data_IF_199391997802
#
_entry.id   IF_199391997802
#
_cell.length_a   1.000
_cell.length_b   1.000
_cell.length_c   1.000
_cell.angle_alpha   90.00
_cell.angle_beta   90.00
_cell.angle_gamma   90.00
#
_symmetry.space_group_name_H-M   'P 1'
#
loop_
_entity.id
_entity.type
_entity.pdbx_description
1 polymer ?
#
# COMPACT_ATOMS: atom_id res chain seq x y z
N UNK A 1 0.52 -2.56 40.93
CA UNK A 1 1.25 -2.87 40.06
C UNK A 1 1.47 -3.92 39.87
N UNK A 2 1.44 -5.06 39.54
CA UNK A 2 2.18 -6.32 39.47
C UNK A 2 3.57 -5.99 38.35
N UNK A 3 4.55 -6.15 38.93
CA UNK A 3 5.74 -5.97 37.68
C UNK A 3 5.93 -7.02 36.89
N UNK A 4 5.04 -8.36 36.91
CA UNK A 4 5.13 -9.33 36.55
C UNK A 4 4.31 -9.61 34.96
N UNK A 5 3.17 -8.23 34.86
CA UNK A 5 2.32 -8.71 33.56
C UNK A 5 2.29 -7.78 32.20
N UNK A 6 3.26 -9.31 31.90
CA UNK A 6 3.89 -8.47 30.60
C UNK A 6 3.12 -8.16 29.32
N UNK A 7 2.56 -7.01 29.47
CA UNK A 7 1.27 -6.46 28.33
C UNK A 7 1.76 -7.37 26.86
N UNK A 8 0.58 -7.81 26.37
CA UNK A 8 0.58 -8.76 24.77
C UNK A 8 1.06 -8.27 23.98
N UNK A 9 1.08 -7.04 23.63
CA UNK A 9 1.28 -6.25 22.64
C UNK A 9 2.88 -5.61 22.12
N UNK A 10 4.02 -5.74 23.45
CA UNK A 10 5.32 -5.40 23.63
C UNK A 10 5.51 -6.32 22.73
N UNK A 11 5.61 -7.73 22.68
CA UNK A 11 6.36 -8.61 22.08
C UNK A 11 6.36 -8.22 20.38
N UNK A 12 5.04 -8.46 19.87
CA UNK A 12 5.11 -8.53 18.51
C UNK A 12 5.08 -6.97 18.35
N UNK A 13 5.46 -5.87 18.86
CA UNK A 13 5.60 -4.33 18.30
C UNK A 13 7.09 -4.45 18.18
N UNK A 14 7.50 -5.02 19.51
CA UNK A 14 9.22 -4.99 19.11
C UNK A 14 9.65 -6.29 17.98
N UNK A 15 8.91 -6.95 17.77
CA UNK A 15 9.38 -7.74 16.76
C UNK A 15 9.04 -6.81 15.04
N UNK A 16 7.90 -6.51 14.73
CA UNK A 16 7.74 -4.86 13.83
C UNK A 16 8.87 -4.52 13.96
N UNK A 17 9.09 -3.81 15.26
CA UNK A 17 10.55 -2.42 14.86
C UNK A 17 11.54 -3.00 14.29
N UNK A 18 11.98 -4.55 14.87
CA UNK A 18 13.35 -5.45 15.06
C UNK A 18 13.45 -5.74 12.92
N UNK A 19 12.40 -5.89 11.90
CA UNK A 19 11.97 -5.79 10.68
C UNK A 19 12.79 -5.25 10.26
N UNK A 20 12.55 -3.60 10.76
CA UNK A 20 13.09 -2.80 9.75
C UNK A 20 14.68 -2.36 10.70
N UNK A 21 14.49 -2.41 11.73
CA UNK A 21 16.18 -2.32 12.37
C UNK A 21 17.07 -3.29 11.34
N UNK A 22 16.80 -4.50 11.84
CA UNK A 22 17.18 -5.67 10.71
C UNK A 22 17.74 -5.00 9.78
N UNK A 23 16.91 -5.18 8.63
CA UNK A 23 17.00 -4.44 7.65
C UNK A 23 17.58 -3.49 7.08
N UNK A 24 17.57 -1.75 7.86
CA UNK A 24 18.42 -1.04 7.99
C UNK A 24 19.97 -1.13 8.37
N UNK A 25 20.33 -1.57 9.19
CA UNK A 25 21.57 -1.93 9.41
C UNK A 25 22.19 -2.98 8.67
N UNK A 26 21.62 -3.89 8.14
CA UNK A 26 22.52 -4.76 7.81
C UNK A 26 22.88 -3.94 6.07
N UNK A 27 22.01 -3.24 5.35
CA UNK A 27 21.86 -2.90 4.22
C UNK A 27 22.93 -1.55 4.50
N UNK A 28 23.40 -0.88 5.45
CA UNK A 28 24.31 -0.02 5.64
C UNK A 28 25.67 -0.58 6.42
N UNK A 29 25.76 -1.55 7.07
CA UNK A 29 26.99 -2.37 7.90
C UNK A 29 27.48 -3.28 7.13
N UNK A 30 26.77 -3.69 5.72
CA UNK A 30 27.48 -5.16 4.86
C UNK A 30 27.51 -4.67 3.65
N UNK A 31 28.64 -5.33 2.97
CA UNK A 31 29.28 -5.14 1.46
C UNK A 31 27.59 -5.74 0.86
N UNK A 32 27.51 -5.10 -0.53
CA UNK A 32 26.11 -5.30 -1.21
C UNK A 32 26.21 -7.07 -1.72
N UNK A 33 27.30 -7.83 -1.41
CA UNK A 33 27.37 -8.90 -2.13
C UNK A 33 27.74 -10.00 -1.00
N UNK A 34 27.32 -9.77 0.10
CA UNK A 34 27.75 -10.33 1.22
C UNK A 34 26.54 -11.49 1.69
N UNK A 35 26.47 -12.92 2.12
CA UNK A 35 25.98 -13.92 2.15
C UNK A 35 24.80 -13.57 3.30
N UNK A 36 25.71 -12.80 4.45
CA UNK A 36 25.02 -12.31 5.53
C UNK A 36 23.36 -11.15 5.48
N UNK A 37 23.68 -11.11 3.61
CA UNK A 37 22.28 -10.11 3.39
C UNK A 37 21.35 -11.15 3.23
N UNK A 38 21.22 -12.06 3.11
CA UNK A 38 20.75 -13.77 2.71
C UNK A 38 20.19 -13.81 3.98
N UNK A 39 21.02 -13.80 5.08
CA UNK A 39 20.34 -14.87 6.29
C UNK A 39 19.93 -13.61 7.54
N UNK A 40 20.14 -12.07 6.77
CA UNK A 40 19.26 -11.03 7.83
C UNK A 40 17.34 -11.52 6.78
N UNK A 41 17.42 -11.27 5.23
CA UNK A 41 16.32 -11.64 5.35
C UNK A 41 15.52 -12.73 5.66
N UNK A 42 16.21 -14.17 5.66
CA UNK A 42 15.52 -15.12 6.48
C UNK A 42 15.27 -15.32 7.81
N UNK A 43 15.75 -13.81 8.98
CA UNK A 43 15.46 -13.28 10.03
C UNK A 43 14.04 -12.22 9.84
N UNK A 44 14.32 -11.74 9.10
CA UNK A 44 13.56 -11.10 8.57
C UNK A 44 11.66 -11.45 8.26
N UNK A 45 11.96 -12.77 7.80
CA UNK A 45 10.77 -13.51 7.28
C UNK A 45 10.05 -13.93 8.60
N UNK A 46 11.48 -14.76 9.42
CA UNK A 46 11.24 -15.42 10.71
C UNK A 46 10.43 -14.40 11.77
N UNK A 47 10.84 -12.92 11.37
CA UNK A 47 10.23 -12.15 12.72
C UNK A 47 8.51 -11.71 12.17
N UNK A 48 8.63 -11.95 10.97
CA UNK A 48 7.16 -11.37 10.65
C UNK A 48 6.29 -12.30 10.39
N UNK A 49 6.46 -13.41 10.37
CA UNK A 49 6.01 -14.89 10.77
C UNK A 49 5.50 -14.72 12.60
N UNK A 50 5.89 -14.31 13.36
CA UNK A 50 6.38 -14.39 14.43
C UNK A 50 5.58 -13.54 14.83
N UNK A 51 4.89 -12.79 14.53
CA UNK A 51 4.49 -11.22 14.23
C UNK A 51 3.03 -11.44 13.94
N UNK A 52 2.82 -12.04 12.40
CA UNK A 52 1.53 -12.25 12.52
C UNK A 52 0.82 -13.42 12.96
N UNK A 53 1.61 -14.54 14.20
CA UNK A 53 0.65 -15.65 14.48
C UNK A 53 0.57 -15.01 15.94
N UNK A 54 0.78 -13.56 16.23
CA UNK A 54 0.67 -13.34 17.48
C UNK A 54 -0.54 -12.00 17.32
N UNK A 55 -0.45 -11.41 16.28
CA UNK A 55 -0.75 -10.04 16.44
C UNK A 55 -2.99 -10.06 16.28
N UNK A 56 -3.37 -10.78 16.44
CA UNK A 56 -4.24 -11.19 16.57
C UNK A 56 -4.85 -11.00 17.78
N UNK A 57 -4.30 -11.64 18.59
CA UNK A 57 -4.45 -11.94 19.79
C UNK A 57 -3.96 -10.50 21.07
N UNK A 58 -2.88 -9.94 20.69
CA UNK A 58 -1.93 -8.92 20.98
C UNK A 58 -2.58 -7.37 20.56
N UNK A 59 -3.49 -7.38 19.48
CA UNK A 59 -4.06 -6.17 19.27
C UNK A 59 -5.65 -6.41 19.09
N UNK A 60 -6.12 -7.40 19.79
CA UNK A 60 -7.64 -7.34 19.29
C UNK A 60 -8.80 -6.58 20.21
N UNK A 61 -8.11 -5.38 20.59
CA UNK A 61 -8.83 -4.13 21.39
C UNK A 61 -8.82 -3.02 20.03
N UNK A 62 -7.71 -3.30 19.14
CA UNK A 62 -7.28 -2.27 18.36
C UNK A 62 -7.49 -2.35 17.20
N UNK A 63 -7.58 -1.28 16.55
CA UNK A 63 -7.52 -2.17 14.69
C UNK A 63 -6.37 -1.94 14.10
N UNK A 64 -5.43 -1.39 14.91
CA UNK A 64 -3.95 -1.33 13.89
C UNK A 64 -3.44 -2.90 14.00
N UNK A 65 -3.92 -3.99 14.04
CA UNK A 65 -3.74 -5.29 13.80
C UNK A 65 -3.85 -5.54 12.94
N UNK A 66 -4.46 -5.42 11.91
CA UNK A 66 -4.69 -5.58 10.48
C UNK A 66 -3.94 -4.81 9.34
N UNK A 67 -3.38 -3.43 9.54
CA UNK A 67 -2.73 -2.82 9.02
C UNK A 67 -1.43 -2.59 9.32
N UNK A 68 -1.07 -2.94 10.51
CA UNK A 68 0.19 -3.46 11.21
C UNK A 68 0.82 -4.72 10.71
N UNK A 69 0.05 -5.87 10.68
CA UNK A 69 0.16 -6.87 10.06
C UNK A 69 0.61 -7.10 8.51
N UNK A 70 -0.27 -6.23 7.36
CA UNK A 70 -0.03 -5.88 6.10
C UNK A 70 1.48 -5.14 6.38
N UNK A 71 1.54 -4.55 6.67
CA UNK A 71 2.97 -3.39 6.95
C UNK A 71 3.91 -4.73 7.15
N UNK A 72 3.71 -5.40 8.17
CA UNK A 72 4.78 -6.07 8.52
C UNK A 72 5.30 -7.22 7.00
N UNK A 73 4.59 -7.58 6.61
CA UNK A 73 4.68 -8.18 5.03
C UNK A 73 5.47 -7.50 4.19
N UNK A 74 4.97 -5.75 4.06
CA UNK A 74 5.42 -4.98 2.91
C UNK A 74 7.05 -4.68 3.34
N UNK A 75 7.34 -4.86 4.66
CA UNK A 75 8.53 -4.59 4.91
C UNK A 75 9.24 -5.88 5.20
N UNK A 76 8.96 -7.11 4.91
CA UNK A 76 9.49 -8.47 4.58
C UNK A 76 9.82 -8.12 2.92
N UNK A 77 8.95 -7.53 2.09
CA UNK A 77 9.26 -7.64 0.52
C UNK A 77 10.36 -6.75 0.40
N UNK A 78 10.12 -5.41 1.41
CA UNK A 78 11.38 -4.14 1.04
C UNK A 78 12.51 -4.75 1.86
N UNK A 79 12.23 -5.90 2.65
CA UNK A 79 13.87 -6.18 2.99
C UNK A 79 14.43 -7.19 1.96
N UNK A 80 13.86 -8.51 1.11
CA UNK A 80 14.06 -9.06 0.34
C UNK A 80 14.57 -8.17 -0.70
N UNK A 81 14.02 -7.22 -1.36
CA UNK A 81 14.48 -6.31 -2.45
C UNK A 81 15.83 -5.26 -2.26
N UNK A 82 15.73 -5.05 -1.17
CA UNK A 82 17.44 -3.82 0.11
C UNK A 82 18.48 -5.15 -0.38
N UNK A 83 17.97 -6.33 0.38
CA UNK A 83 18.81 -7.07 0.80
C UNK A 83 19.60 -7.86 -0.27
N UNK A 84 18.60 -8.51 -1.17
CA UNK A 84 19.13 -9.51 -2.03
C UNK A 84 19.05 -8.95 -3.53
N UNK A 85 17.94 -8.41 -3.52
CA UNK A 85 17.40 -8.05 -5.31
C UNK A 85 18.50 -6.86 -5.91
N UNK A 86 17.60 -5.43 -5.21
CA UNK A 86 18.58 -4.83 -5.69
C UNK A 86 19.76 -4.01 -5.25
N UNK A 87 20.19 -4.59 -3.90
CA UNK A 87 21.41 -4.87 -3.20
C UNK A 87 21.90 -3.67 -2.82
N UNK A 88 20.94 -2.60 -2.06
CA UNK A 88 21.14 -1.29 -1.42
C UNK A 88 21.87 -1.34 -0.87
N UNK A 89 22.89 -0.07 -0.63
CA UNK A 89 24.37 -0.12 -0.32
C UNK A 89 24.49 1.44 -0.23
N UNK A 90 25.18 2.05 1.22
CA UNK A 90 25.31 2.98 1.67
C UNK A 90 26.43 3.32 0.75
N UNK A 91 28.02 2.62 0.29
CA UNK A 91 28.77 3.22 -0.72
C UNK A 91 28.46 3.53 -1.73
N UNK A 92 27.09 2.86 -2.17
CA UNK A 92 26.73 3.15 -3.92
C UNK A 92 25.94 4.46 -3.98
N UNK A 93 24.85 4.77 -2.14
CA UNK A 93 24.37 6.12 -2.30
C UNK A 93 25.47 7.33 -2.49
N UNK A 94 26.61 7.03 -1.49
CA UNK A 94 27.59 8.07 -1.38
C UNK A 94 28.07 8.47 -3.00
N UNK A 95 27.91 7.41 -3.78
CA UNK A 95 28.76 7.51 -5.03
C UNK A 95 27.71 8.28 -6.21
N UNK A 96 26.57 7.92 -5.91
CA UNK A 96 25.32 9.07 -6.46
C UNK A 96 25.33 9.90 -6.17
N UNK A 97 25.69 10.29 -5.44
CA UNK A 97 25.61 11.52 -3.99
C UNK A 97 26.75 12.70 -4.82
N UNK A 98 27.93 11.95 -5.20
CA UNK A 98 29.29 12.62 -5.30
C UNK A 98 28.48 12.84 -6.90
N UNK A 99 27.91 12.04 -7.75
CA UNK A 99 28.00 12.24 -9.16
C UNK A 99 26.69 13.28 -9.10
N UNK A 100 25.99 13.70 -8.32
CA UNK A 100 24.97 14.30 -8.47
C UNK A 100 25.06 15.55 -7.92
N UNK A 101 25.80 16.10 -7.30
CA UNK A 101 25.80 17.32 -6.34
C UNK A 101 27.59 18.07 -6.74
N UNK A 102 28.11 17.17 -7.55
CA UNK A 102 29.74 17.16 -7.74
C UNK A 102 30.58 17.17 -6.61
N UNK A 103 31.91 17.40 -6.77
CA UNK A 103 33.36 17.06 -5.97
C UNK A 103 33.13 17.80 -4.06
N UNK A 104 31.94 19.01 -4.23
CA UNK A 104 31.97 19.60 -3.04
C UNK A 104 31.04 18.84 -1.63
N UNK A 105 30.53 17.24 -2.37
CA UNK A 105 29.82 16.79 -1.37
C UNK A 105 30.66 15.44 -0.88
N UNK A 106 31.35 15.43 -1.94
CA UNK A 106 32.43 14.16 -1.90
C UNK A 106 34.01 14.94 -0.80
N UNK A 107 34.17 16.16 -0.98
CA UNK A 107 35.29 16.96 -0.25
C UNK A 107 34.94 17.08 1.43
N UNK A 108 33.39 17.24 1.43
CA UNK A 108 32.58 17.26 2.76
C UNK A 108 32.35 15.82 3.96
N UNK A 109 32.00 14.96 3.07
CA UNK A 109 32.60 13.60 3.09
C UNK A 109 33.93 12.91 3.82
N UNK A 110 34.98 13.74 2.67
CA UNK A 110 36.33 13.46 3.12
C UNK A 110 37.02 14.28 4.99
N UNK A 111 36.04 15.60 4.93
CA UNK A 111 36.16 16.24 6.02
C UNK A 111 35.91 15.23 7.39
N UNK A 112 34.81 14.39 7.44
CA UNK A 112 34.05 14.25 8.46
C UNK A 112 34.56 13.47 9.46
N UNK A 113 34.31 13.53 10.44
CA UNK A 113 35.07 12.56 11.59
C UNK A 113 34.49 10.87 11.27
N UNK A 114 35.10 10.10 11.67
CA UNK A 114 34.95 9.13 12.02
C UNK A 114 33.46 8.84 12.33
N UNK A 115 33.12 9.03 13.71
CA UNK A 115 32.03 8.77 14.48
C UNK A 115 30.56 10.04 13.51
N UNK A 116 31.44 10.70 12.66
CA UNK A 116 30.18 11.33 12.26
C UNK A 116 29.80 10.88 10.82
N UNK A 117 30.70 10.63 10.25
CA UNK A 117 30.56 9.20 9.17
C UNK A 117 29.57 8.38 9.59
N UNK A 118 29.77 7.69 10.65
CA UNK A 118 28.99 6.19 11.45
C UNK A 118 27.65 6.74 12.04
N UNK A 119 27.64 7.89 12.11
CA UNK A 119 26.38 8.42 12.98
C UNK A 119 25.33 8.68 11.67
N UNK A 120 25.63 9.29 10.28
CA UNK A 120 25.04 9.24 9.03
C UNK A 120 24.63 8.57 8.36
N UNK A 121 25.56 7.24 8.62
CA UNK A 121 25.46 5.83 7.72
C UNK A 121 24.07 5.11 8.40
N UNK A 122 24.53 5.12 9.88
CA UNK A 122 23.11 4.86 10.97
C UNK A 122 21.83 5.42 10.73
N UNK A 123 21.91 6.56 10.35
CA UNK A 123 20.91 7.58 10.01
C UNK A 123 19.93 7.55 8.80
N UNK A 124 21.35 7.57 7.54
CA UNK A 124 20.81 7.09 6.62
C UNK A 124 19.96 5.49 6.75
N UNK A 125 20.50 4.63 7.15
CA UNK A 125 20.05 3.07 7.35
C UNK A 125 18.46 3.28 7.55
N UNK A 126 17.88 3.73 8.45
CA UNK A 126 16.54 4.35 9.08
C UNK A 126 15.68 4.85 8.28
N UNK A 127 16.74 5.94 7.44
CA UNK A 127 15.87 6.43 6.30
C UNK A 127 15.57 5.54 5.38
N UNK A 128 16.53 4.77 4.89
CA UNK A 128 16.42 3.94 3.60
C UNK A 128 15.12 2.94 4.08
N UNK A 129 15.12 2.31 5.44
CA UNK A 129 14.29 1.13 5.13
C UNK A 129 12.87 1.40 4.97
N UNK A 130 12.74 2.84 5.82
CA UNK A 130 11.13 3.60 5.60
C UNK A 130 10.40 4.16 4.29
N UNK A 131 12.07 4.44 3.35
CA UNK A 131 11.52 4.86 1.76
C UNK A 131 11.34 4.06 0.78
N UNK A 132 10.22 3.53 0.92
CA UNK A 132 9.86 2.41 -0.01
C UNK A 132 9.76 2.86 -1.24
N UNK A 133 9.73 4.07 -1.70
CA UNK A 133 9.41 4.63 -3.09
C UNK A 133 11.12 4.91 -3.14
N UNK A 134 12.20 4.88 -2.60
CA UNK A 134 13.23 5.30 -2.54
C UNK A 134 13.77 6.63 -2.80
N UNK A 135 13.13 7.38 -2.48
CA UNK A 135 13.28 8.70 -2.52
C UNK A 135 14.58 9.18 -2.44
N UNK A 136 14.90 10.45 -3.36
CA UNK A 136 16.57 10.84 -3.22
C UNK A 136 17.44 9.60 -3.57
N UNK A 137 17.63 8.31 -3.84
CA UNK A 137 18.68 7.25 -4.28
C UNK A 137 18.46 7.21 -5.83
N UNK A 138 20.15 6.50 -5.81
CA UNK A 138 19.98 5.85 -6.98
C UNK A 138 18.70 4.34 -7.55
N UNK A 139 17.63 4.22 -6.85
CA UNK A 139 16.60 3.04 -6.71
C UNK A 139 15.38 3.99 -7.11
N UNK A 140 15.07 5.04 -6.31
CA UNK A 140 13.82 5.58 -6.75
C UNK A 140 12.91 5.32 -7.96
N UNK A 141 11.78 5.14 -7.65
CA UNK A 141 10.26 4.84 -8.27
C UNK A 141 10.56 5.90 -9.72
N UNK A 142 10.54 5.20 -10.86
CA UNK A 142 10.48 5.57 -12.18
C UNK A 142 9.57 6.51 -12.51
N UNK A 143 8.24 6.30 -12.22
CA UNK A 143 7.28 7.09 -11.75
C UNK A 143 7.04 7.36 -10.34
N UNK A 144 7.60 8.94 -9.93
CA UNK A 144 7.59 9.35 -8.95
C UNK A 144 5.86 10.08 -9.00
N UNK A 145 5.29 10.17 -7.98
CA UNK A 145 3.90 11.62 -8.47
C UNK A 145 4.35 12.78 -7.99
N UNK A 146 4.29 14.01 -8.85
CA UNK A 146 4.62 15.39 -8.63
C UNK A 146 3.36 16.29 -7.99
N UNK A 147 4.18 17.36 -7.11
CA UNK A 147 3.06 18.56 -6.54
C UNK A 147 2.32 18.88 -7.61
N UNK A 148 2.50 19.17 -9.18
CA UNK A 148 1.98 19.76 -9.68
C UNK A 148 2.17 19.01 -11.18
N UNK A 149 1.29 18.73 -11.93
CA UNK A 149 1.49 17.88 -13.43
C UNK A 149 1.63 18.87 -14.27
N UNK A 150 1.64 20.26 -14.55
CA UNK A 150 2.32 21.01 -15.26
C UNK A 150 3.45 21.92 -15.19
N UNK A 151 3.88 21.90 -13.96
CA UNK A 151 4.94 22.27 -13.53
C UNK A 151 5.89 20.36 -12.56
N UNK A 152 6.43 19.72 -13.56
CA UNK A 152 6.92 19.07 -12.58
C UNK A 152 8.32 19.14 -11.48
N UNK A 153 8.47 20.23 -11.78
CA UNK A 153 9.61 20.26 -10.86
C UNK A 153 8.97 21.79 -9.94
N UNK A 154 8.30 22.12 -10.02
CA UNK A 154 7.67 22.54 -8.49
C UNK A 154 7.55 21.64 -7.09
N UNK A 155 8.26 22.64 -6.32
CA UNK A 155 8.17 22.03 -4.99
C UNK A 155 7.22 23.26 -3.86
N UNK A 156 6.38 23.16 -3.42
CA UNK A 156 5.95 23.75 -2.38
C UNK A 156 6.74 24.43 -1.24
N UNK A 157 6.60 25.09 -0.97
CA UNK A 157 7.36 26.30 0.43
C UNK A 157 6.98 25.65 1.56
N UNK A 158 7.77 25.18 2.54
CA UNK A 158 7.60 24.44 4.01
C UNK A 158 6.02 24.78 4.53
N UNK A 159 5.88 26.18 4.62
CA UNK A 159 4.26 26.74 4.83
C UNK A 159 3.28 26.25 4.06
N UNK A 160 3.44 26.53 2.87
CA UNK A 160 2.62 25.70 2.12
C UNK A 160 2.08 24.15 1.85
N UNK A 161 3.30 23.52 1.97
CA UNK A 161 3.26 21.93 2.11
C UNK A 161 2.61 22.01 3.73
N UNK A 162 2.80 22.14 4.54
CA UNK A 162 2.04 22.30 6.43
C UNK A 162 0.93 22.26 6.02
N UNK A 163 0.24 23.48 5.92
CA UNK A 163 -1.08 24.06 5.40
C UNK A 163 -1.50 23.31 4.41
N UNK A 164 -1.22 22.87 3.32
CA UNK A 164 -2.09 22.00 2.28
C UNK A 164 -1.96 20.44 3.03
N UNK A 165 -0.85 20.48 3.70
CA UNK A 165 -0.94 18.63 4.49
C UNK A 165 -2.06 18.60 5.29
N UNK A 166 -1.92 19.77 6.18
CA UNK A 166 -2.81 19.59 7.39
C UNK A 166 -4.42 20.09 6.82
N UNK A 167 -4.78 20.36 5.70
CA UNK A 167 -6.15 20.23 5.11
C UNK A 167 -6.54 19.03 4.69
N UNK A 168 -5.84 18.37 4.00
CA UNK A 168 -5.42 16.65 3.65
C UNK A 168 -6.09 15.55 4.63
N UNK A 169 -5.25 16.21 5.94
CA UNK A 169 -5.30 15.63 7.18
C UNK A 169 -6.71 15.79 7.43
N UNK A 170 -6.95 16.73 7.64
CA UNK A 170 -8.47 17.18 8.44
C UNK A 170 -9.58 16.55 7.71
N UNK A 171 -9.61 16.51 5.95
CA UNK A 171 -10.35 15.86 5.41
C UNK A 171 -10.43 14.51 5.31
N UNK A 172 -9.26 13.63 5.26
CA UNK A 172 -8.97 12.29 5.71
C UNK A 172 -10.17 12.00 6.67
N UNK A 173 -9.69 12.53 7.93
CA UNK A 173 -10.35 12.27 9.22
C UNK A 173 -11.43 12.40 8.97
N UNK A 174 -12.22 12.95 8.14
CA UNK A 174 -13.60 13.80 8.19
C UNK A 174 -13.74 12.55 7.32
N UNK A 175 -13.97 12.33 6.42
CA UNK A 175 -13.99 11.01 5.20
C UNK A 175 -14.13 9.81 5.81
N UNK A 176 -13.31 9.53 6.91
CA UNK A 176 -13.51 8.11 7.30
C UNK A 176 -14.22 8.32 8.42
N UNK A 177 -14.37 8.93 9.23
CA UNK A 177 -15.37 9.85 10.45
C UNK A 177 -16.95 9.32 9.59
N UNK A 178 -17.29 9.94 8.34
CA UNK A 178 -18.45 10.21 7.18
C UNK A 178 -18.63 8.67 6.85
N UNK A 179 -17.44 8.04 6.28
CA UNK A 179 -18.14 6.95 5.86
C UNK A 179 -17.71 5.68 6.64
N UNK A 180 -17.49 5.30 8.11
CA UNK A 180 -17.88 4.66 8.69
C UNK A 180 -18.94 4.74 9.85
N UNK A 181 -19.95 3.80 10.29
CA UNK A 181 -20.94 3.93 11.18
C UNK A 181 -21.00 2.96 11.97
N UNK A 182 -21.63 3.14 13.34
CA UNK A 182 -21.35 1.98 14.42
C UNK A 182 -22.54 0.88 14.28
N UNK A 183 -21.66 -0.17 14.78
CA UNK A 183 -22.30 -1.49 14.24
C UNK A 183 -24.19 -1.60 15.32
N UNK A 184 -24.32 -0.58 16.09
CA UNK A 184 -25.56 -0.37 16.87
C UNK A 184 -26.50 0.56 15.93
N UNK A 185 -26.16 1.33 14.75
CA UNK A 185 -27.10 2.15 13.94
C UNK A 185 -28.15 0.88 12.77
N UNK A 186 -29.45 1.17 13.28
CA UNK A 186 -30.30 0.18 12.52
C UNK A 186 -30.24 0.19 10.77
N UNK A 187 -29.28 0.67 10.46
CA UNK A 187 -29.14 0.85 9.04
C UNK A 187 -27.87 0.09 8.67
N UNK A 188 -26.98 -0.01 9.43
CA UNK A 188 -25.58 -0.68 9.79
C UNK A 188 -26.72 -2.42 9.69
N UNK A 189 -27.13 -2.71 10.90
CA UNK A 189 -28.03 -3.95 10.79
C UNK A 189 -28.75 -4.20 9.77
N UNK A 190 -29.36 -3.70 9.38
CA UNK A 190 -29.54 -4.28 8.08
C UNK A 190 -29.25 -4.64 6.78
N UNK A 191 -27.91 -3.80 6.36
CA UNK A 191 -27.07 -4.15 5.49
C UNK A 191 -26.47 -5.03 5.63
N UNK A 192 -26.24 -5.79 7.40
CA UNK A 192 -25.38 -6.87 7.37
C UNK A 192 -25.98 -7.94 6.99
N UNK A 193 -27.42 -7.68 7.60
CA UNK A 193 -28.24 -9.26 6.80
C UNK A 193 -28.47 -9.39 5.62
N UNK A 194 -27.63 -8.28 4.76
CA UNK A 194 -27.66 -8.76 3.24
C UNK A 194 -26.43 -9.63 2.94
N UNK A 195 -25.18 -9.10 3.68
CA UNK A 195 -23.92 -9.42 3.31
C UNK A 195 -23.89 -11.02 3.46
N UNK A 196 -22.92 -12.05 2.68
CA UNK A 196 -22.36 -13.33 2.73
C UNK A 196 -20.89 -12.99 2.61
N UNK A 197 -20.58 -13.98 3.02
CA UNK A 197 -19.03 -14.34 3.32
C UNK A 197 -18.54 -15.39 1.93
N UNK A 198 -19.41 -16.18 1.21
CA UNK A 198 -20.15 -16.92 0.17
C UNK A 198 -19.17 -16.27 -0.90
N UNK A 199 -18.06 -17.18 -1.51
CA UNK A 199 -17.51 -16.85 -3.29
C UNK A 199 -18.88 -16.91 -3.97
N UNK A 200 -19.54 -17.09 -3.69
CA UNK A 200 -20.93 -16.66 -4.47
C UNK A 200 -21.55 -15.75 -4.88
N UNK A 201 -20.96 -14.81 -4.01
CA UNK A 201 -21.00 -13.03 -4.50
C UNK A 201 -20.28 -12.73 -5.74
N UNK A 202 -19.52 -13.87 -6.31
CA UNK A 202 -18.35 -13.04 -7.65
C UNK A 202 -19.69 -13.73 -9.24
N UNK A 203 -20.89 -14.51 -8.75
CA UNK A 203 -21.91 -14.95 -9.67
C UNK A 203 -23.36 -14.68 -9.22
N UNK A 204 -23.78 -13.39 -9.02
CA UNK A 204 -24.83 -12.98 -8.59
C UNK A 204 -26.05 -13.06 -9.46
N UNK A 205 -25.76 -13.12 -10.78
CA UNK A 205 -26.67 -14.04 -11.89
C UNK A 205 -27.43 -14.90 -11.24
N UNK A 206 -26.43 -16.40 -11.02
CA UNK A 206 -26.67 -17.64 -10.82
C UNK A 206 -27.94 -17.74 -8.94
N UNK A 207 -27.76 -17.22 -9.03
CA UNK A 207 -29.22 -16.88 -7.68
C UNK A 207 -30.13 -15.67 -7.51
N UNK A 208 -29.75 -14.94 -8.03
CA UNK A 208 -31.01 -13.87 -8.38
C UNK A 208 -30.95 -12.79 -7.35
N UNK A 209 -29.59 -12.52 -7.26
CA UNK A 209 -29.47 -11.17 -6.24
C UNK A 209 -30.57 -9.87 -6.55
N UNK A 210 -30.65 -9.59 -5.20
CA UNK A 210 -31.72 -8.37 -5.00
C UNK A 210 -31.25 -7.67 -5.53
N UNK A 211 -32.01 -6.58 -5.96
CA UNK A 211 -31.41 -5.14 -6.16
C UNK A 211 -31.11 -4.06 -4.84
N UNK A 212 -31.88 -4.76 -3.49
CA UNK A 212 -31.32 -4.49 -2.12
C UNK A 212 -29.81 -4.99 -1.94
N UNK A 213 -29.67 -6.06 -2.21
CA UNK A 213 -28.14 -6.20 -2.03
C UNK A 213 -27.65 -5.88 -2.61
N UNK A 214 -27.42 -5.51 -3.84
CA UNK A 214 -26.57 -4.72 -5.21
C UNK A 214 -26.64 -3.22 -4.34
N UNK A 215 -27.52 -2.66 -4.29
CA UNK A 215 -27.31 -1.53 -3.65
C UNK A 215 -26.39 -1.27 -2.23
N UNK A 216 -26.78 -2.11 -1.23
CA UNK A 216 -26.16 -1.96 -0.23
C UNK A 216 -24.21 -2.54 -0.56
N UNK A 217 -24.56 -3.33 -1.78
CA UNK A 217 -22.58 -3.97 -1.79
C UNK A 217 -21.78 -2.57 -2.67
N UNK A 218 -22.81 -1.83 -3.63
CA UNK A 218 -22.37 -0.93 -3.83
C UNK A 218 -21.80 0.18 -2.98
N UNK A 219 -22.81 0.45 -1.97
CA UNK A 219 -23.05 2.00 -0.72
C UNK A 219 -21.73 1.33 0.17
N UNK A 220 -21.31 0.00 0.78
CA UNK A 220 -20.24 -0.29 1.62
C UNK A 220 -19.04 -0.19 0.47
N UNK A 221 -19.13 -0.71 -0.73
CA UNK A 221 -17.72 -0.53 -1.62
C UNK A 221 -17.07 0.85 -2.10
N UNK A 222 -18.45 1.65 -2.04
CA UNK A 222 -18.29 3.13 -1.88
C UNK A 222 -17.58 3.63 -1.20
N UNK A 223 -18.18 3.77 -0.02
CA UNK A 223 -17.30 3.82 1.46
C UNK A 223 -15.92 3.29 1.66
N UNK A 224 -15.99 1.71 1.81
CA UNK A 224 -15.06 1.68 1.60
C UNK A 224 -13.74 2.35 0.89
N UNK A 225 -13.79 2.20 -0.53
CA UNK A 225 -12.61 3.04 -0.96
C UNK A 225 -12.51 4.35 -1.22
N UNK A 226 -13.27 5.43 -0.13
CA UNK A 226 -12.95 6.39 0.40
C UNK A 226 -12.51 6.31 1.43
N UNK A 227 -12.58 5.58 2.20
CA UNK A 227 -12.19 5.51 3.60
C UNK A 227 -10.56 4.64 3.65
N UNK A 228 -10.33 3.35 2.72
CA UNK A 228 -8.82 3.33 2.23
C UNK A 228 -8.15 3.95 1.52
N UNK A 229 -8.72 5.09 0.90
CA UNK A 229 -7.75 6.54 -0.03
C UNK A 229 -8.00 7.61 1.12
N UNK A 230 -9.01 7.97 1.95
CA UNK A 230 -8.35 8.65 3.16
C UNK A 230 -7.16 8.23 3.78
N UNK A 231 -7.51 7.01 4.57
CA UNK A 231 -6.13 6.52 5.39
C UNK A 231 -4.86 6.59 4.91
N UNK A 232 -4.54 6.44 3.54
CA UNK A 232 -3.64 6.19 3.08
C UNK A 232 -2.91 7.62 2.95
N UNK A 233 -4.01 8.43 2.53
CA UNK A 233 -3.38 9.98 2.34
C UNK A 233 -3.60 10.67 3.20
N UNK A 234 -4.50 10.81 4.20
CA UNK A 234 -4.27 11.26 5.38
C UNK A 234 -3.20 10.76 6.42
N UNK A 235 -2.97 9.53 6.31
CA UNK A 235 -1.94 9.27 7.38
C UNK A 235 -0.12 9.41 6.57
N UNK A 236 0.13 9.04 5.64
CA UNK A 236 1.25 9.77 4.79
C UNK A 236 1.44 11.58 4.83
N UNK A 237 -0.29 11.82 4.41
CA UNK A 237 0.52 13.64 4.90
C UNK A 237 0.61 13.73 6.48
N UNK A 238 0.29 13.39 7.22
CA UNK A 238 0.24 13.83 8.71
C UNK A 238 1.87 13.47 8.74
N UNK A 239 2.60 12.26 8.49
CA UNK A 239 3.66 11.71 9.06
C UNK A 239 4.51 13.35 8.07
N UNK A 240 4.61 13.38 6.74
CA UNK A 240 5.06 14.61 6.13
C UNK A 240 5.41 15.86 6.54
N UNK A 241 3.54 16.55 7.44
CA UNK A 241 3.50 17.34 8.16
C UNK A 241 4.27 17.61 9.19
N UNK A 242 4.16 17.05 10.11
CA UNK A 242 4.60 16.34 11.03
C UNK A 242 6.64 16.62 11.06
N UNK A 243 6.97 16.06 10.31
CA UNK A 243 8.77 16.09 9.51
C UNK A 243 9.16 17.30 9.08
N UNK A 244 8.40 17.36 8.34
CA UNK A 244 8.50 19.15 7.48
C UNK A 244 8.73 20.42 9.16
N UNK A 245 7.27 20.15 9.31
CA UNK A 245 6.97 21.68 10.32
C UNK A 245 8.24 21.49 11.62
N UNK A 246 8.77 20.24 11.87
CA UNK A 246 9.61 20.07 12.74
C UNK A 246 11.44 20.71 12.01
N UNK A 247 11.10 21.01 10.80
CA UNK A 247 12.43 20.81 9.95
C UNK A 247 13.53 19.62 9.66
N UNK A 248 13.10 18.02 10.06
CA UNK A 248 13.64 17.40 9.73
C UNK A 248 14.00 16.64 8.60
N UNK A 249 12.50 17.15 7.56
CA UNK A 249 12.53 17.11 6.15
C UNK A 249 12.32 18.03 5.60
N UNK A 250 12.63 18.01 3.84
CA UNK A 250 12.21 19.60 2.98
C UNK A 250 11.29 18.78 2.71
N UNK A 251 10.19 19.35 1.69
CA UNK A 251 9.06 19.37 1.11
C UNK A 251 9.11 18.27 0.19
N UNK A 252 10.49 18.70 -0.85
CA UNK A 252 10.96 17.37 -1.71
C UNK A 252 10.36 16.40 -1.24
N UNK A 253 11.12 15.59 -0.02
CA UNK A 253 11.56 14.39 -0.23
C UNK A 253 10.04 13.39 0.63
N UNK A 254 9.15 14.45 0.56
CA UNK A 254 7.48 14.19 0.97
C UNK A 254 6.72 14.42 -0.34
N UNK A 255 6.92 13.85 -1.55
CA UNK A 255 6.19 14.02 -2.80
C UNK A 255 5.04 13.59 -2.57
N UNK A 256 4.02 13.64 -3.23
CA UNK A 256 2.69 12.83 -3.26
C UNK A 256 2.43 11.62 -3.13
N UNK A 257 1.82 10.61 -2.56
CA UNK A 257 1.69 9.03 -2.30
C UNK A 257 1.20 8.46 -3.84
N UNK A 258 0.35 9.32 -4.02
CA UNK A 258 -0.19 8.93 -5.50
C UNK A 258 -0.67 9.98 -6.05
N UNK A 259 -1.09 9.91 -7.65
CA UNK A 259 -1.51 10.90 -8.48
C UNK A 259 -3.18 11.21 -8.91
N UNK A 260 -3.77 12.23 -9.08
CA UNK A 260 -5.01 11.83 -9.43
C UNK A 260 -6.20 10.75 -9.18
N UNK A 261 -7.02 10.85 -8.97
CA UNK A 261 -8.26 9.75 -9.17
C UNK A 261 -9.06 10.28 -10.58
N UNK A 262 -8.40 10.97 -11.10
CA UNK A 262 -9.00 12.10 -12.18
C UNK A 262 -8.27 11.34 -13.37
N UNK A 263 -7.31 10.32 -12.81
CA UNK A 263 -6.53 9.13 -13.99
C UNK A 263 -7.23 8.18 -13.37
N UNK A 264 -8.00 7.40 -12.73
CA UNK A 264 -8.32 6.27 -12.48
C UNK A 264 -9.27 5.76 -13.23
N UNK A 265 -9.63 6.07 -14.86
CA UNK A 265 -10.47 5.62 -15.76
C UNK A 265 -9.80 4.00 -16.13
N UNK A 266 -9.06 3.46 -15.91
CA UNK A 266 -8.84 2.34 -16.25
C UNK A 266 -8.42 1.63 -14.88
N UNK A 267 -8.19 -0.26 -14.61
CA UNK A 267 -8.03 -0.81 -13.79
C UNK A 267 -6.39 -0.47 -13.99
N UNK A 268 -5.49 -0.77 -14.98
CA UNK A 268 -4.22 -0.49 -15.36
C UNK A 268 -3.86 1.01 -14.70
N UNK A 269 -4.55 2.04 -14.72
CA UNK A 269 -4.35 3.20 -14.36
C UNK A 269 -4.71 3.48 -12.70
N UNK A 270 -5.75 3.38 -12.45
CA UNK A 270 -6.27 3.26 -10.98
C UNK A 270 -5.34 2.80 -10.21
N UNK A 271 -4.76 0.96 -10.23
CA UNK A 271 -3.40 0.55 -9.73
C UNK A 271 -1.78 1.57 -9.81
N UNK A 272 -1.98 1.72 -11.21
CA UNK A 272 -0.43 2.24 -11.97
C UNK A 272 -0.11 3.40 -11.46
N UNK A 273 -1.18 4.10 -11.10
CA UNK A 273 -0.96 5.90 -11.07
C UNK A 273 -1.70 6.27 -9.86
N UNK A 274 -3.29 6.12 -10.01
CA UNK A 274 -4.54 7.11 -9.13
C UNK A 274 -4.04 6.45 -7.75
N UNK A 275 -3.53 5.21 -7.40
CA UNK A 275 -3.24 4.65 -6.40
C UNK A 275 -2.16 4.54 -5.16
N UNK A 276 -1.86 4.32 -4.58
CA UNK A 276 -0.86 4.83 -3.85
C UNK A 276 0.64 3.81 -4.37
N UNK A 277 1.82 4.68 -4.97
CA UNK A 277 3.23 4.06 -5.58
C UNK A 277 3.67 3.45 -4.65
N UNK A 278 3.36 3.24 -3.00
CA UNK A 278 4.16 2.76 -1.91
C UNK A 278 4.66 1.31 -2.35
N UNK A 279 4.05 0.14 -2.78
CA UNK A 279 3.95 -0.99 -2.94
C UNK A 279 5.28 -0.86 -4.33
N UNK A 280 5.17 -0.24 -4.99
CA UNK A 280 5.49 -0.31 -6.50
C UNK A 280 6.92 -1.09 -6.92
N UNK A 281 7.78 -0.74 -6.16
CA UNK A 281 9.32 -1.30 -6.21
C UNK A 281 9.66 -2.27 -5.76
N UNK A 282 8.85 -2.70 -4.39
CA UNK A 282 8.84 -4.23 -3.93
C UNK A 282 8.41 -4.92 -4.46
N UNK A 283 7.20 -4.17 -5.09
CA UNK A 283 6.42 -5.82 -6.39
C UNK A 283 7.12 -6.19 -7.27
N UNK A 284 7.70 -4.78 -7.78
CA UNK A 284 8.35 -5.06 -9.35
C UNK A 284 9.21 -5.66 -9.02
N UNK A 285 10.26 -5.58 -7.93
CA UNK A 285 11.84 -6.07 -7.90
C UNK A 285 11.55 -7.71 -7.44
N UNK A 286 10.58 -7.99 -7.20
CA UNK A 286 10.24 -9.31 -6.83
C UNK A 286 9.91 -10.23 -7.59
N UNK A 287 8.94 -9.69 -8.59
CA UNK A 287 8.20 -10.00 -9.64
C UNK A 287 9.56 -10.41 -10.86
N UNK A 288 10.11 -9.01 -10.58
CA UNK A 288 11.81 -9.08 -12.11
C UNK A 288 12.62 -10.21 -11.58
N UNK A 289 12.73 -10.29 -10.37
CA UNK A 289 13.59 -11.68 -9.94
C UNK A 289 12.99 -13.04 -10.58
N UNK A 290 11.44 -13.37 -10.26
CA UNK A 290 11.22 -14.58 -10.44
C UNK A 290 10.93 -14.62 -11.66
N UNK A 291 10.48 -13.47 -12.38
CA UNK A 291 10.22 -13.33 -14.05
C UNK A 291 11.18 -14.11 -14.93
N UNK A 292 12.56 -13.47 -14.42
CA UNK A 292 14.14 -13.36 -15.45
C UNK A 292 14.69 -14.42 -14.66
N UNK A 293 14.93 -14.45 -13.50
CA UNK A 293 16.31 -15.69 -12.87
C UNK A 293 15.92 -16.57 -12.55
N UNK A 294 14.13 -16.64 -12.65
CA UNK A 294 14.04 -18.34 -12.36
C UNK A 294 13.20 -18.63 -13.39
N UNK A 295 12.38 -17.79 -14.23
CA UNK A 295 11.61 -18.20 -15.53
C UNK A 295 12.26 -18.18 -16.67
N UNK A 296 13.29 -17.65 -16.74
CA UNK A 296 13.74 -17.10 -17.60
C UNK A 296 13.87 -16.23 -19.25
N UNK A 297 12.45 -15.89 -18.45
CA UNK A 297 11.67 -15.04 -19.57
C UNK A 297 12.85 -13.49 -19.97
N UNK A 298 12.69 -13.14 -21.16
CA UNK A 298 13.16 -11.84 -21.67
C UNK A 298 12.44 -10.85 -21.38
N UNK A 299 13.09 -9.84 -20.64
CA UNK A 299 12.74 -8.26 -19.98
C UNK A 299 11.76 -7.83 -20.99
N UNK A 300 12.01 -7.60 -22.31
CA UNK A 300 11.04 -7.35 -23.63
C UNK A 300 9.92 -7.85 -24.10
N UNK A 301 9.68 -8.83 -23.09
CA UNK A 301 8.21 -9.66 -23.97
C UNK A 301 7.49 -9.34 -23.13
N UNK A 302 6.19 -8.93 -23.69
CA UNK A 302 4.81 -9.10 -23.13
C UNK A 302 4.24 -9.85 -22.38
N UNK A 303 4.49 -11.36 -22.39
CA UNK A 303 5.04 -12.34 -21.39
C UNK A 303 5.20 -11.44 -20.19
N UNK A 304 6.25 -11.16 -19.68
CA UNK A 304 7.48 -10.46 -19.05
C UNK A 304 5.99 -9.71 -17.94
N UNK A 305 5.40 -8.71 -18.81
CA UNK A 305 4.52 -7.62 -18.03
C UNK A 305 3.39 -8.67 -17.57
N UNK A 306 2.90 -9.21 -18.51
CA UNK A 306 1.61 -9.83 -17.80
C UNK A 306 1.95 -11.09 -16.05
N UNK A 307 2.78 -11.46 -16.66
CA UNK A 307 3.71 -12.30 -15.18
C UNK A 307 3.85 -11.42 -13.90
N UNK A 308 4.64 -10.03 -13.78
CA UNK A 308 4.57 -8.96 -12.94
C UNK A 308 3.19 -8.78 -12.45
N UNK A 309 2.27 -8.33 -13.57
CA UNK A 309 1.23 -8.29 -12.76
C UNK A 309 0.84 -9.11 -12.08
N UNK A 310 0.18 -10.48 -12.66
CA UNK A 310 0.20 -11.69 -11.93
C UNK A 310 0.55 -11.97 -10.70
N UNK A 311 2.22 -11.56 -10.41
CA UNK A 311 2.84 -11.97 -9.10
C UNK A 311 2.46 -10.44 -8.30
N UNK A 312 2.71 -9.24 -8.62
CA UNK A 312 1.94 -7.86 -8.12
C UNK A 312 0.82 -8.01 -7.03
N UNK A 313 0.04 -8.46 -8.06
CA UNK A 313 -1.44 -8.93 -7.47
C UNK A 313 -1.70 -9.97 -6.64
N UNK A 314 -1.20 -11.29 -6.87
CA UNK A 314 -0.81 -12.60 -6.13
C UNK A 314 -0.33 -12.22 -4.85
N UNK A 315 0.80 -11.45 -4.63
CA UNK A 315 1.56 -10.99 -3.31
C UNK A 315 0.89 -10.39 -2.60
N UNK A 316 0.24 -9.44 -3.28
CA UNK A 316 -1.01 -8.34 -2.79
C UNK A 316 -1.92 -8.92 -2.04
N UNK A 317 -2.70 -9.86 -2.59
CA UNK A 317 -3.43 -11.23 -2.47
C UNK A 317 -3.45 -11.72 -0.72
N UNK A 318 -1.75 -12.40 -0.86
CA UNK A 318 -1.31 -12.69 0.33
C UNK A 318 -1.10 -12.04 1.29
N UNK A 319 -0.51 -11.03 1.67
CA UNK A 319 -0.50 -9.46 2.37
C UNK A 319 -2.06 -9.12 3.10
N UNK A 320 -2.83 -9.15 2.00
CA UNK A 320 -4.41 -8.65 2.83
C UNK A 320 -4.66 -9.65 3.39
N UNK A 321 -4.50 -10.69 2.94
CA UNK A 321 -4.93 -11.98 3.51
C UNK A 321 -4.37 -11.65 5.22
N UNK A 322 -3.11 -11.54 5.35
CA UNK A 322 -2.35 -11.36 6.55
C UNK A 322 -3.47 -10.22 7.70
N UNK A 323 -3.29 -9.27 6.71
CA UNK A 323 -4.95 -8.25 7.82
C UNK A 323 -6.01 -9.14 7.74
N UNK A 324 -6.51 -9.92 6.92
CA UNK A 324 -8.25 -10.39 7.10
C UNK A 324 -7.70 -11.21 8.78
N UNK A 325 -6.70 -12.20 8.42
CA UNK A 325 -5.80 -12.87 9.66
C UNK A 325 -6.50 -12.13 10.91
N UNK A 326 -5.74 -10.87 10.78
CA UNK A 326 -5.17 -10.13 12.04
C UNK A 326 -6.44 -9.30 12.58
N UNK A 327 -7.61 -9.37 11.58
CA UNK A 327 -8.90 -8.90 11.95
C UNK A 327 -9.68 -10.05 12.70
N UNK A 328 -9.17 -11.22 12.88
CA UNK A 328 -10.25 -12.25 12.68
C UNK A 328 -10.88 -13.18 12.17
N UNK A 329 -10.73 -12.28 10.47
CA UNK A 329 -11.70 -12.88 9.46
C UNK A 329 -11.38 -14.69 9.16
N UNK A 330 -11.58 -15.59 9.41
CA UNK A 330 -11.36 -16.78 9.21
C UNK A 330 -10.70 -17.57 7.76
N UNK A 331 -9.37 -18.02 7.90
CA UNK A 331 -8.47 -18.65 6.34
C UNK A 331 -9.73 -18.93 5.57
N UNK A 332 -10.83 -19.67 5.78
CA UNK A 332 -11.83 -20.49 5.01
C UNK A 332 -12.55 -18.90 4.23
N UNK A 333 -12.96 -18.27 4.85
CA UNK A 333 -13.38 -17.17 4.61
C UNK A 333 -13.01 -15.58 3.70
N UNK A 334 -11.63 -15.52 4.52
CA UNK A 334 -10.87 -14.71 3.48
C UNK A 334 -10.98 -14.55 2.18
N UNK A 335 -11.25 -13.28 1.28
CA UNK A 335 -11.16 -13.15 0.35
C UNK A 335 -10.45 -12.58 -0.73
N UNK A 336 -9.30 -12.10 0.28
CA UNK A 336 -8.25 -10.68 -0.23
C UNK A 336 -7.69 -11.56 -1.84
N UNK A 337 -7.47 -12.70 -1.93
CA UNK A 337 -6.50 -13.57 -2.91
C UNK A 337 -7.10 -13.79 -4.08
N UNK A 338 -9.13 -13.71 -3.68
CA UNK A 338 -9.43 -13.79 -4.84
C UNK A 338 -9.97 -12.48 -5.59
N UNK A 339 -9.47 -11.29 -4.68
CA UNK A 339 -10.24 -9.98 -4.47
C UNK A 339 -9.03 -9.33 -6.07
N UNK A 340 -7.46 -9.72 -5.30
CA UNK A 340 -6.63 -9.07 -5.97
C UNK A 340 -6.28 -9.88 -7.29
N UNK A 341 -5.97 -11.22 -7.01
CA UNK A 341 -5.80 -12.20 -8.19
C UNK A 341 -7.04 -11.41 -9.64
N UNK A 342 -8.29 -11.10 -8.82
CA UNK A 342 -8.95 -10.66 -9.94
C UNK A 342 -8.83 -9.67 -10.85
N UNK A 343 -8.39 -8.49 -10.00
CA UNK A 343 -7.83 -7.46 -11.08
C UNK A 343 -6.31 -7.91 -11.53
N UNK A 344 -5.68 -8.55 -11.39
CA UNK A 344 -4.48 -9.29 -12.70
C UNK A 344 -5.42 -9.17 -13.65
N UNK A 345 -6.46 -10.01 -13.30
CA UNK A 345 -7.37 -10.82 -14.36
C UNK A 345 -7.86 -9.25 -15.07
N UNK A 346 -8.29 -8.45 -14.48
CA UNK A 346 -8.96 -7.35 -15.20
C UNK A 346 -7.94 -6.42 -16.01
N UNK A 347 -6.86 -6.19 -15.41
CA UNK A 347 -6.03 -5.33 -15.94
C UNK A 347 -5.09 -6.65 -17.52
N UNK A 348 -5.34 -7.69 -17.24
CA UNK A 348 -4.64 -8.15 -18.46
C UNK A 348 -6.05 -8.47 -19.67
N UNK A 349 -7.44 -8.43 -19.29
CA UNK A 349 -8.38 -8.50 -20.06
C UNK A 349 -8.24 -6.36 -20.89
N UNK A 350 -8.13 -5.93 -19.99
CA UNK A 350 -8.49 -4.83 -20.63
C UNK A 350 -7.26 -4.43 -21.66
N UNK A 351 -6.01 -5.25 -21.28
CA UNK A 351 -4.76 -4.64 -22.75
C UNK A 351 -5.06 -5.70 -23.70
N UNK A 352 -5.76 -6.64 -23.33
CA UNK A 352 -6.23 -7.71 -24.82
C UNK A 352 -7.30 -6.89 -25.22
N UNK A 353 -7.87 -6.24 -24.89
CA UNK A 353 -9.45 -5.09 -25.31
C UNK A 353 -9.00 -4.57 -25.90
N UNK A 354 -7.65 -3.61 -25.48
CA UNK A 354 -7.05 -2.69 -25.86
C UNK A 354 -6.44 -2.71 -27.33
N UNK A 355 -5.69 -4.31 -27.17
CA UNK A 355 -4.74 -4.86 -28.62
C UNK A 355 -5.89 -4.93 -29.87
N UNK A 356 -6.80 -5.19 -29.40
CA UNK A 356 -7.98 -6.09 -30.37
C UNK A 356 -9.05 -4.97 -31.05
N UNK A 357 -9.00 -3.72 -30.11
CA UNK A 357 -10.11 -2.24 -30.77
C UNK A 357 -9.17 -1.68 -30.84
N UNK A 358 -8.10 -1.41 -30.94
CA UNK A 358 -6.89 -0.10 -30.76
C UNK A 358 -7.67 1.04 -31.80
N UNK A 359 -7.78 0.22 -33.40
CA UNK A 359 -8.61 1.51 -33.64
C UNK A 359 -9.67 2.46 -33.85
N UNK A 360 -10.44 1.21 -33.76
CA UNK A 360 -12.08 1.72 -33.15
C UNK A 360 -11.97 2.18 -32.05
N UNK A 361 -11.21 1.86 -30.57
CA UNK A 361 -10.69 3.08 -29.58
C UNK A 361 -10.39 4.46 -30.10
N UNK A 362 -9.15 4.78 -31.08
CA UNK A 362 -8.63 5.37 -31.37
C UNK A 362 -9.44 6.47 -32.20
N UNK A 363 -10.65 6.09 -32.54
CA UNK A 363 -11.83 7.22 -33.46
C UNK A 363 -12.94 7.74 -32.38
N UNK A 364 -12.71 7.00 -31.19
CA UNK A 364 -13.57 7.11 -29.87
C UNK A 364 -12.93 8.85 -29.38
N UNK A 365 -13.98 9.33 -28.94
CA UNK A 365 -13.15 11.00 -28.21
C UNK A 365 -12.85 10.76 -27.26
N UNK A 366 -11.46 11.48 -26.32
CA UNK A 366 -10.96 11.58 -25.51
C UNK A 366 -11.86 11.51 -24.13
N UNK A 367 -12.44 12.41 -24.28
CA UNK A 367 -13.79 12.26 -22.72
C UNK A 367 -14.74 11.48 -23.14
N UNK A 368 -15.54 10.58 -23.76
CA UNK A 368 -16.23 9.51 -23.92
C UNK A 368 -15.31 8.36 -23.96
N UNK A 369 -13.79 8.50 -24.09
CA UNK A 369 -13.31 6.99 -23.33
C UNK A 369 -12.90 6.93 -22.20
N UNK A 370 -12.34 7.85 -21.37
CA UNK A 370 -12.38 8.66 -19.88
C UNK A 370 -13.61 7.76 -19.39
N UNK A 371 -14.85 8.14 -20.03
CA UNK A 371 -16.22 8.05 -19.19
C UNK A 371 -16.51 6.66 -19.35
N UNK A 372 -16.46 5.99 -20.60
CA UNK A 372 -16.64 4.35 -20.86
C UNK A 372 -15.45 3.52 -19.62
N UNK A 373 -14.40 4.32 -19.49
CA UNK A 373 -13.04 3.60 -18.88
C UNK A 373 -13.91 3.76 -16.96
N UNK A 374 -14.33 4.81 -17.06
CA UNK A 374 -14.63 5.02 -15.40
C UNK A 374 -15.96 3.92 -15.05
N UNK A 375 -17.03 3.84 -16.37
CA UNK A 375 -18.03 2.86 -15.79
C UNK A 375 -17.32 1.51 -15.73
N UNK A 376 -16.29 0.93 -16.47
CA UNK A 376 -15.85 -0.57 -16.37
C UNK A 376 -14.90 -0.31 -15.20
N UNK A 377 -14.44 0.29 -14.81
CA UNK A 377 -13.48 0.19 -13.36
C UNK A 377 -14.58 0.29 -12.45
N UNK A 378 -15.95 1.14 -12.08
CA UNK A 378 -16.85 1.48 -10.94
C UNK A 378 -17.84 -0.11 -11.33
N UNK A 379 -17.86 -0.66 -12.11
CA UNK A 379 -18.58 -2.07 -12.66
C UNK A 379 -17.95 -3.07 -11.79
N UNK A 380 -16.67 -3.21 -12.33
CA UNK A 380 -15.55 -4.26 -12.09
C UNK A 380 -15.51 -4.23 -10.85
N UNK A 381 -15.20 -3.17 -9.94
CA UNK A 381 -14.81 -2.55 -8.69
C UNK A 381 -16.19 -3.21 -7.54
N UNK A 382 -17.12 -2.89 -8.31
CA UNK A 382 -18.40 -3.26 -7.35
C UNK A 382 -18.96 -4.85 -7.64
N UNK A 383 -18.26 -5.28 -8.70
CA UNK A 383 -18.58 -6.85 -8.56
C UNK A 383 -17.42 -7.48 -7.84
N UNK A 384 -16.30 -6.88 -8.38
CA UNK A 384 -15.23 -7.76 -7.35
C UNK A 384 -14.75 -7.35 -6.18
N UNK A 385 -15.12 -6.61 -5.40
CA UNK A 385 -14.78 -6.22 -3.71
C UNK A 385 -15.78 -6.79 -2.41
N UNK A 386 -17.13 -7.02 -2.90
CA UNK A 386 -17.97 -7.78 -1.88
C UNK A 386 -17.32 -9.13 -1.58
N UNK A 387 -16.92 -9.95 -2.65
CA UNK A 387 -15.84 -10.98 -2.04
C UNK A 387 -14.91 -11.07 -1.03
N UNK A 388 -14.40 -10.07 -0.70
CA UNK A 388 -13.20 -9.43 -0.06
C UNK A 388 -13.86 -8.64 1.20
N UNK A 389 -14.50 -7.66 0.95
CA UNK A 389 -15.22 -7.01 2.15
C UNK A 389 -16.25 -7.45 2.87
N UNK A 390 -17.21 -8.69 2.55
CA UNK A 390 -18.39 -8.92 3.35
C UNK A 390 -17.87 -9.85 4.38
N UNK A 391 -16.65 -10.84 4.22
CA UNK A 391 -15.93 -11.53 5.28
C UNK A 391 -15.57 -10.44 6.59
N UNK A 392 -14.80 -9.08 6.32
CA UNK A 392 -14.01 -8.17 7.08
C UNK A 392 -15.34 -7.63 7.82
N UNK A 393 -16.42 -7.05 7.06
CA UNK A 393 -17.16 -6.27 7.71
C UNK A 393 -18.15 -7.55 8.40
N UNK A 394 -18.46 -8.62 8.11
CA UNK A 394 -19.05 -9.46 9.04
C UNK A 394 -18.19 -9.74 10.33
N UNK A 395 -17.58 -9.95 10.01
CA UNK A 395 -16.16 -9.69 11.38
C UNK A 395 -16.13 -8.67 12.15
N UNK A 396 -15.89 -7.76 12.22
CA UNK A 396 -15.72 -6.29 12.40
C UNK A 396 -17.51 -6.20 12.90
N UNK A 397 -18.37 -6.08 12.81
CA UNK A 397 -19.99 -6.18 13.04
C UNK A 397 -19.82 -6.95 14.44
N UNK A 398 -19.15 -8.07 14.09
CA UNK A 398 -19.71 -9.30 15.31
C UNK A 398 -18.95 -9.02 16.55
N UNK A 399 -17.80 -8.27 16.46
CA UNK A 399 -16.63 -7.69 17.46
C UNK A 399 -16.80 -6.11 17.85
N UNK A 400 -18.36 -6.07 17.40
CA UNK A 400 -18.92 -4.39 17.98
C UNK A 400 -17.88 -3.01 17.58
N UNK A 401 -17.29 -3.38 16.17
CA UNK A 401 -16.43 -2.03 15.40
C UNK A 401 -17.11 -1.53 13.90
N UNK A 402 -16.64 -0.21 14.32
CA UNK A 402 -17.38 0.61 13.31
C UNK A 402 -17.16 -0.03 11.78
N UNK A 403 -18.33 -0.51 11.07
CA UNK A 403 -17.65 -1.12 9.42
C UNK A 403 -18.41 0.32 8.27
N UNK A 404 -17.99 -0.20 7.40
CA UNK A 404 -18.32 0.94 6.06
C UNK A 404 -19.18 0.89 5.84
N UNK A 405 -19.86 2.17 6.18
CA UNK A 405 -21.28 2.78 6.48
C UNK A 405 -21.66 2.06 4.98
N UNK A 406 -23.02 1.96 4.84
CA UNK A 406 -24.12 1.57 4.07
C UNK A 406 -24.91 2.64 3.28
N UNK A 407 -24.36 4.01 3.88
CA UNK A 407 -24.92 5.52 3.30
C UNK A 407 -23.59 5.97 3.31
N UNK A 408 -23.06 6.42 2.25
CA UNK A 408 -21.39 7.11 2.08
C UNK A 408 -21.81 8.77 2.44
N UNK A 409 -21.14 9.28 3.25
CA UNK A 409 -20.77 10.80 3.62
C UNK A 409 -21.95 11.22 4.49
N UNK A 410 -22.96 10.05 4.86
CA UNK A 410 -24.18 10.41 6.55
C UNK A 410 -23.55 9.19 7.53
N UNK A 411 -23.09 8.38 7.17
CA UNK A 411 -22.55 7.16 8.06
C UNK A 411 -22.19 7.99 9.71
N UNK A 412 -21.79 8.71 9.75
CA UNK A 412 -21.03 9.26 10.91
C UNK A 412 -22.39 9.65 11.94
N UNK A 413 -23.39 10.34 11.00
CA UNK A 413 -24.25 11.34 11.46
C UNK A 413 -25.28 10.85 12.19
N UNK A 414 -25.49 10.24 13.66
CA UNK A 414 -26.70 9.27 14.19
C UNK A 414 -27.43 10.26 14.26
N UNK A 415 -28.85 9.08 13.90
CA UNK A 415 -30.04 9.54 13.71
C UNK A 415 -30.60 9.71 14.53
#
# INVERSE_FOLDING_TARGET
>A
MDPATFEPWRVPLAQWGLVQLVTGLTVALTPSQSIVRSMAAAIVIALAYSFQSSVAESFADTRAGGPLAAMCWVNVLNAIDMLVLSRVSYEAQVEWEAKKFGDGAAKKANSDSLKSTLFRRLLWSQNIAFNYRRINTPWQISRLPVFDSTNPQYVPTRLKFVLQGSVKVCIAFLLVHLCTMDPSDPRMVGAVAELSDSKMVLAPWLHGTSANTILVHAMITISFGIVCRASIVGMYSLGGVVLVALGVYDPVEWPPVANSLTEAWSLTRLWGTAWHQVLRTLLVSNADFISFSVLRISPKSRWACYLRVLFAFTVSGFIHMGMDLAFGVPRATTGAVWFFCLQALGVMFESIFQSLFCTQIEKISPLFRRVMGYVWVALFLLWATPVWLNPIMLCLYKDGQRGMSPVPIIGGLTL
#
